data_IF_868590602411
#
_entry.id   IF_868590602411
#
_cell.length_a   1.000
_cell.length_b   1.000
_cell.length_c   1.000
_cell.angle_alpha   90.00
_cell.angle_beta   90.00
_cell.angle_gamma   90.00
#
_symmetry.space_group_name_H-M   'P 1'
#
loop_
_entity.id
_entity.type
_entity.pdbx_description
1 polymer ?
#
# COMPACT_ATOMS: atom_id res chain seq x y z
N UNK A 1 -46.25 28.23 -18.99
CA UNK A 1 -46.35 26.68 -19.25
C UNK A 1 -45.78 25.95 -20.43
N UNK A 2 -44.34 26.06 -19.32
CA UNK A 2 -42.95 25.66 -20.24
C UNK A 2 -42.71 24.52 -19.96
N UNK A 3 -42.14 23.48 -20.49
CA UNK A 3 -41.78 21.51 -20.01
C UNK A 3 -40.55 21.60 -19.61
N UNK A 4 -40.58 20.57 -18.71
CA UNK A 4 -39.46 20.09 -18.05
C UNK A 4 -38.85 18.91 -19.83
N UNK A 5 -37.11 19.25 -19.85
CA UNK A 5 -36.29 18.38 -19.91
C UNK A 5 -35.60 18.36 -19.35
N UNK A 6 -35.48 17.44 -18.15
CA UNK A 6 -34.56 16.55 -17.39
C UNK A 6 -34.09 16.34 -18.28
N UNK A 7 -31.88 16.63 -17.93
CA UNK A 7 -30.84 15.87 -18.89
C UNK A 7 -30.09 15.13 -17.42
N UNK A 8 -30.45 14.20 -17.02
CA UNK A 8 -29.69 12.96 -16.33
C UNK A 8 -27.91 13.13 -16.18
N UNK A 9 -27.49 13.59 -15.44
CA UNK A 9 -25.52 13.59 -15.25
C UNK A 9 -25.53 12.35 -14.35
N UNK A 10 -25.09 11.18 -14.98
CA UNK A 10 -24.48 10.35 -14.17
C UNK A 10 -23.28 10.50 -13.61
N UNK A 11 -23.26 10.28 -12.05
CA UNK A 11 -22.21 10.68 -11.16
C UNK A 11 -21.26 9.38 -11.36
N UNK A 12 -20.36 9.55 -11.88
CA UNK A 12 -18.98 8.71 -11.73
C UNK A 12 -18.00 8.93 -10.42
N UNK A 13 -18.29 8.41 -9.41
CA UNK A 13 -17.41 8.27 -8.17
C UNK A 13 -16.46 7.33 -8.53
N UNK A 14 -15.10 7.40 -8.44
CA UNK A 14 -14.77 6.07 -8.49
C UNK A 14 -14.77 5.74 -6.83
N UNK A 15 -15.12 4.90 -6.56
CA UNK A 15 -15.41 4.24 -5.58
C UNK A 15 -14.05 3.36 -4.76
N UNK A 16 -13.48 4.49 -4.12
CA UNK A 16 -12.06 3.86 -2.86
C UNK A 16 -13.18 3.05 -1.99
N UNK A 17 -12.75 1.43 -2.37
CA UNK A 17 -13.91 0.86 -1.64
C UNK A 17 -13.16 0.39 -0.10
N UNK A 18 -13.13 1.20 0.55
CA UNK A 18 -13.27 0.67 2.24
C UNK A 18 -14.41 -0.38 2.36
N UNK A 19 -13.78 -1.73 2.84
CA UNK A 19 -14.03 -2.82 3.01
C UNK A 19 -13.79 -2.42 4.22
N UNK A 20 -15.45 -2.55 4.88
CA UNK A 20 -15.64 -2.47 6.17
C UNK A 20 -15.15 -3.90 6.25
N UNK A 21 -14.64 -3.47 8.22
CA UNK A 21 -13.76 -4.70 8.99
C UNK A 21 -15.15 -5.85 8.85
N UNK A 22 -14.67 -6.89 8.25
CA UNK A 22 -14.87 -8.27 8.40
C UNK A 22 -14.82 -8.69 9.88
N UNK A 23 -15.25 -9.27 10.70
CA UNK A 23 -14.66 -9.27 12.45
C UNK A 23 -13.66 -10.44 12.20
N UNK A 24 -12.40 -10.33 11.77
CA UNK A 24 -11.92 -11.90 11.78
C UNK A 24 -10.25 -11.60 10.86
N UNK A 25 -9.23 -12.39 11.25
CA UNK A 25 -8.16 -12.15 10.53
C UNK A 25 -8.32 -12.97 9.43
N UNK A 26 -8.05 -12.46 8.14
CA UNK A 26 -8.18 -13.40 7.09
C UNK A 26 -7.23 -14.00 7.02
N UNK A 27 -7.54 -15.46 6.26
CA UNK A 27 -6.86 -16.47 6.09
C UNK A 27 -5.44 -16.14 5.53
N UNK A 28 -4.78 -16.95 5.98
CA UNK A 28 -3.34 -17.39 5.15
C UNK A 28 -2.75 -18.52 5.88
N UNK A 29 -1.91 -19.08 4.57
CA UNK A 29 -1.07 -20.45 5.24
C UNK A 29 0.21 -20.39 4.80
N UNK A 30 0.34 -20.20 6.44
CA UNK A 30 1.58 -19.59 6.67
C UNK A 30 2.91 -21.22 6.00
N UNK A 31 4.54 -21.05 5.08
CA UNK A 31 4.86 -22.03 5.04
C UNK A 31 6.02 -21.89 5.45
N UNK A 32 6.52 -20.95 5.71
CA UNK A 32 7.78 -20.45 6.55
C UNK A 32 8.36 -19.74 7.81
N UNK A 33 9.24 -18.68 7.77
CA UNK A 33 9.26 -17.73 8.81
C UNK A 33 8.26 -16.49 8.38
N UNK A 34 7.57 -16.04 7.05
CA UNK A 34 7.39 -14.97 6.52
C UNK A 34 6.55 -13.78 7.57
N UNK A 35 5.61 -14.57 8.56
CA UNK A 35 4.99 -14.45 9.96
C UNK A 35 5.89 -13.49 10.56
N UNK A 36 6.73 -14.13 11.15
CA UNK A 36 7.83 -13.88 12.09
C UNK A 36 8.78 -12.62 11.42
N UNK A 37 9.06 -12.85 10.46
CA UNK A 37 10.08 -11.73 9.86
C UNK A 37 8.85 -10.61 9.65
N UNK A 38 7.66 -10.12 8.91
CA UNK A 38 6.98 -9.11 9.08
C UNK A 38 6.50 -8.36 10.57
N UNK A 39 6.36 -9.39 11.57
CA UNK A 39 6.13 -8.99 13.39
C UNK A 39 7.97 -8.53 13.57
N UNK A 40 8.63 -9.06 12.81
CA UNK A 40 10.51 -8.34 13.56
C UNK A 40 9.97 -7.29 12.80
N UNK A 41 9.92 -7.07 11.54
CA UNK A 41 10.18 -5.80 10.63
C UNK A 41 9.11 -4.59 11.59
N UNK A 42 7.95 -5.06 11.61
CA UNK A 42 7.09 -4.10 12.47
C UNK A 42 7.60 -3.54 13.85
N UNK A 43 7.69 -4.69 14.89
CA UNK A 43 8.84 -4.64 15.62
C UNK A 43 9.53 -3.49 16.59
N UNK A 44 10.61 -3.63 14.96
CA UNK A 44 11.59 -2.67 14.75
C UNK A 44 11.56 -1.79 13.91
N UNK A 45 10.40 -1.25 13.39
CA UNK A 45 10.23 -0.42 12.47
C UNK A 45 10.78 -0.24 11.30
N UNK A 46 11.34 -1.31 11.01
CA UNK A 46 11.81 -1.91 9.32
C UNK A 46 10.86 -1.80 8.66
N UNK A 47 11.07 -1.03 7.52
CA UNK A 47 9.99 -1.28 6.11
C UNK A 47 10.46 -2.30 5.22
N UNK A 48 9.66 -3.04 4.85
CA UNK A 48 9.37 -4.34 4.40
C UNK A 48 9.41 -4.16 2.50
N UNK A 49 9.83 -4.69 2.11
CA UNK A 49 9.87 -5.23 0.43
C UNK A 49 9.81 -6.35 0.46
N UNK A 50 8.46 -6.88 -0.38
CA UNK A 50 7.77 -8.15 -0.74
C UNK A 50 7.83 -8.68 -2.09
N UNK A 51 8.80 -9.70 -2.59
CA UNK A 51 9.06 -9.99 -3.76
C UNK A 51 8.28 -11.24 -3.99
N UNK A 52 7.67 -11.48 -5.32
CA UNK A 52 6.84 -13.06 -5.64
C UNK A 52 6.43 -12.82 -6.99
N UNK A 53 5.96 -14.29 -7.38
CA UNK A 53 5.32 -14.33 -8.81
C UNK A 53 3.66 -13.36 -8.24
N UNK A 54 3.56 -13.30 -9.60
CA UNK A 54 1.81 -12.98 -9.69
C UNK A 54 1.02 -14.15 -8.94
N UNK A 55 0.38 -13.78 -8.27
CA UNK A 55 -0.79 -15.18 -7.63
C UNK A 55 -0.07 -15.85 -6.25
N UNK A 56 0.73 -15.24 -5.77
CA UNK A 56 1.56 -15.97 -4.59
C UNK A 56 1.43 -15.94 -3.32
N UNK A 57 -0.32 -14.89 -3.51
CA UNK A 57 -0.86 -14.54 -2.06
C UNK A 57 -0.11 -13.11 -1.03
N UNK A 58 1.12 -12.17 -2.40
CA UNK A 58 1.51 -11.13 -1.39
C UNK A 58 0.10 -10.30 -1.03
N UNK A 59 -0.09 -9.75 -1.33
CA UNK A 59 -1.64 -9.22 -1.23
C UNK A 59 -2.17 -9.40 -0.20
N UNK A 60 -2.66 -10.53 0.38
CA UNK A 60 -3.67 -11.63 1.28
C UNK A 60 -2.62 -11.80 2.49
N UNK A 61 -1.47 -11.99 1.99
CA UNK A 61 -0.43 -11.82 3.25
C UNK A 61 -0.50 -10.56 4.12
N UNK A 62 -0.66 -9.58 3.46
CA UNK A 62 -0.08 -8.26 4.18
C UNK A 62 -1.22 -8.14 4.95
N UNK A 63 -2.72 -7.89 4.04
CA UNK A 63 -3.92 -8.48 4.76
C UNK A 63 -4.38 -8.78 5.84
N UNK A 64 -3.78 -10.44 6.33
CA UNK A 64 -3.53 -10.94 7.16
C UNK A 64 -2.71 -10.42 8.32
N UNK A 65 -1.44 -10.05 7.57
CA UNK A 65 -0.53 -9.50 8.88
C UNK A 65 -0.98 -8.20 9.29
N UNK A 66 -1.91 -7.16 8.59
CA UNK A 66 -2.37 -6.48 9.68
C UNK A 66 -3.46 -6.19 10.05
N UNK A 67 -4.40 -7.43 10.05
CA UNK A 67 -5.78 -7.97 10.94
C UNK A 67 -5.15 -8.27 11.74
N UNK A 68 -3.82 -9.44 12.26
CA UNK A 68 -3.15 -10.38 12.97
C UNK A 68 -2.40 -9.01 14.35
N UNK A 69 -1.68 -8.03 13.07
CA UNK A 69 -1.32 -7.00 14.04
C UNK A 69 -2.36 -6.26 14.96
N UNK A 70 -3.80 -6.06 14.44
CA UNK A 70 -4.70 -4.48 14.60
C UNK A 70 -4.07 -3.80 13.99
N UNK A 71 -3.77 -3.56 13.03
CA UNK A 71 -3.77 -2.27 12.01
C UNK A 71 -4.47 -1.94 10.82
N UNK A 72 -5.12 -0.75 10.63
CA UNK A 72 -5.33 -0.12 9.85
C UNK A 72 -4.33 -0.44 8.44
N UNK A 73 -4.69 -0.85 7.39
CA UNK A 73 -4.42 -0.92 5.90
C UNK A 73 -4.88 -0.44 5.50
N UNK A 74 -4.10 0.70 4.31
CA UNK A 74 -3.93 1.29 3.52
C UNK A 74 -3.03 0.76 2.48
N UNK A 75 -3.79 0.00 1.22
CA UNK A 75 -3.29 -0.20 -0.12
C UNK A 75 -3.18 0.41 -1.15
N UNK A 76 -2.36 0.74 -1.75
CA UNK A 76 -2.26 1.73 -2.91
C UNK A 76 -1.90 0.66 -4.06
N UNK A 77 -2.79 0.35 -5.41
CA UNK A 77 -2.19 -0.30 -6.57
C UNK A 77 -0.97 0.86 -7.44
N UNK A 78 -0.15 0.88 -7.30
CA UNK A 78 0.93 1.57 -8.24
C UNK A 78 0.68 1.04 -9.84
N UNK A 79 0.57 2.76 -10.31
CA UNK A 79 0.71 2.54 -11.98
C UNK A 79 2.04 3.87 -12.72
N UNK A 80 1.99 3.92 -13.81
CA UNK A 80 2.41 4.79 -14.15
C UNK A 80 2.02 6.16 -14.38
N UNK A 81 0.65 6.41 -13.83
CA UNK A 81 0.08 8.08 -13.95
C UNK A 81 0.13 7.97 -12.30
N UNK A 82 0.26 7.26 -11.70
CA UNK A 82 0.48 7.73 -9.91
C UNK A 82 1.43 8.70 -9.64
N UNK A 83 1.42 9.50 -9.16
CA UNK A 83 2.49 11.16 -9.04
C UNK A 83 2.64 11.16 -7.27
N UNK A 84 3.89 11.53 -6.86
CA UNK A 84 3.48 11.94 -5.54
C UNK A 84 2.86 12.57 -4.87
N UNK A 85 1.99 13.71 -5.64
CA UNK A 85 0.97 14.37 -5.47
C UNK A 85 0.07 13.78 -4.93
N UNK A 86 -0.44 12.43 -5.11
CA UNK A 86 -1.68 11.82 -5.00
C UNK A 86 -1.08 11.13 -3.90
N UNK A 87 0.23 10.29 -3.68
CA UNK A 87 0.74 9.69 -2.17
C UNK A 87 0.51 10.92 -1.04
N UNK A 88 0.96 12.17 -0.97
CA UNK A 88 0.99 12.76 -0.20
C UNK A 88 -0.20 13.65 -0.28
N UNK A 89 -0.52 14.28 -0.96
CA UNK A 89 -2.05 14.68 -0.78
C UNK A 89 -1.89 16.03 -1.80
N UNK A 90 -2.88 16.68 -2.11
CA UNK A 90 -3.05 17.79 -2.96
C UNK A 90 -4.30 18.71 -2.08
N UNK A 91 -4.16 19.58 -2.90
CA UNK A 91 -5.15 21.14 -2.91
C UNK A 91 -6.40 20.42 -3.37
N UNK A 92 -7.71 20.13 -3.14
CA UNK A 92 -9.13 20.19 -3.95
C UNK A 92 -9.79 21.69 -4.32
N UNK A 93 -10.32 21.91 -5.45
CA UNK A 93 -10.97 23.01 -5.38
C UNK A 93 -12.28 23.29 -5.30
N UNK A 94 -13.11 23.02 -4.71
CA UNK A 94 -14.80 23.01 -4.35
C UNK A 94 -15.60 24.44 -3.62
N UNK A 95 -17.00 24.60 -4.18
CA UNK A 95 -17.43 25.77 -3.43
C UNK A 95 -17.22 27.01 -2.96
N UNK A 96 -16.08 27.25 -3.56
CA UNK A 96 -15.30 28.82 -3.79
C UNK A 96 -14.18 28.66 -2.64
N UNK A 97 -13.67 27.69 -2.01
CA UNK A 97 -12.65 27.28 -1.25
C UNK A 97 -11.97 26.41 -1.72
N UNK A 98 -10.23 26.37 -1.27
CA UNK A 98 -9.41 25.15 -1.74
C UNK A 98 -8.93 24.78 -0.80
N UNK A 99 -9.40 23.53 -0.20
CA UNK A 99 -9.03 22.86 0.90
C UNK A 99 -7.91 21.80 1.01
N UNK A 100 -7.07 21.34 1.55
CA UNK A 100 -6.33 20.48 1.97
C UNK A 100 -6.64 18.89 1.85
N UNK A 101 -6.39 17.69 1.19
CA UNK A 101 -6.86 16.44 1.24
C UNK A 101 -5.66 15.62 1.29
N UNK A 102 -5.08 15.34 2.05
CA UNK A 102 -3.79 13.76 2.82
C UNK A 102 -3.91 12.70 2.09
N UNK A 103 -3.07 12.49 1.14
CA UNK A 103 -3.30 11.44 0.57
C UNK A 103 -2.96 9.84 0.98
N UNK A 104 -3.14 8.85 0.88
CA UNK A 104 -2.26 7.77 1.09
C UNK A 104 -1.55 7.57 1.85
N UNK A 105 -0.65 8.33 1.28
CA UNK A 105 1.20 8.33 2.45
C UNK A 105 0.99 9.07 3.62
N UNK A 106 0.24 10.28 3.74
CA UNK A 106 -0.03 11.27 4.64
C UNK A 106 -0.85 10.77 6.11
N UNK A 107 -2.03 9.88 5.38
CA UNK A 107 -3.00 9.42 6.06
C UNK A 107 -2.41 8.26 6.88
N UNK A 108 -1.41 7.07 6.20
CA UNK A 108 -0.91 5.98 6.94
C UNK A 108 -0.26 6.46 7.89
N UNK A 109 0.94 7.79 7.98
CA UNK A 109 1.37 8.20 8.58
C UNK A 109 0.27 8.91 9.83
N UNK A 110 -0.12 9.76 9.75
CA UNK A 110 -0.97 10.75 10.90
C UNK A 110 -1.66 9.34 11.48
N UNK A 111 -2.36 8.22 10.80
CA UNK A 111 -3.39 6.94 11.86
C UNK A 111 -2.09 5.97 12.26
N UNK A 112 -0.89 5.73 12.13
CA UNK A 112 -0.18 4.85 12.49
C UNK A 112 -0.15 3.20 11.55
N UNK A 113 -0.59 3.53 10.56
CA UNK A 113 -1.14 2.45 9.84
C UNK A 113 -0.25 1.60 9.23
N UNK A 114 -0.32 0.68 8.34
CA UNK A 114 0.69 -0.03 7.49
C UNK A 114 0.04 0.12 6.19
N UNK A 115 0.87 1.18 5.41
CA UNK A 115 1.05 1.54 3.99
C UNK A 115 1.53 0.11 3.35
N UNK A 116 0.58 -0.40 2.44
CA UNK A 116 1.66 -1.13 1.24
C UNK A 116 1.25 -0.39 0.06
N UNK A 117 2.05 -0.46 -0.80
CA UNK A 117 2.17 -0.40 -2.10
C UNK A 117 2.39 -0.94 -3.46
N UNK A 118 1.39 -1.74 -3.39
CA UNK A 118 1.15 -2.83 -4.53
C UNK A 118 1.97 -2.30 -5.63
N UNK A 119 3.11 -3.08 -6.46
CA UNK A 119 3.64 -3.51 -7.93
C UNK A 119 4.37 -2.12 -7.97
N UNK A 120 4.89 -1.73 -6.92
CA UNK A 120 5.61 -0.55 -6.80
C UNK A 120 6.74 0.00 -7.45
N UNK A 121 6.94 -0.52 -8.64
CA UNK A 121 8.18 -0.69 -9.94
C UNK A 121 6.91 -0.11 -11.02
N UNK A 122 5.55 -0.20 -11.12
CA UNK A 122 4.92 -0.07 -11.89
C UNK A 122 5.03 1.60 -11.64
N UNK A 123 5.43 2.57 -10.71
CA UNK A 123 4.99 3.86 -9.84
C UNK A 123 6.57 3.95 -11.13
N UNK A 124 6.01 5.69 -11.24
CA UNK A 124 7.08 6.66 -11.77
C UNK A 124 8.27 6.83 -10.98
N UNK A 125 9.69 6.61 -10.92
CA UNK A 125 10.73 6.85 -10.71
C UNK A 125 10.70 8.48 -9.22
N UNK A 126 10.49 9.43 -9.66
CA UNK A 126 10.22 10.33 -8.69
C UNK A 126 9.12 10.03 -7.42
N UNK A 127 7.99 9.48 -7.74
CA UNK A 127 7.14 8.73 -6.88
C UNK A 127 7.66 8.13 -6.01
N UNK A 128 8.52 7.28 -6.41
CA UNK A 128 9.05 6.34 -5.33
C UNK A 128 10.08 6.81 -4.01
N UNK A 129 10.76 8.17 -5.04
CA UNK A 129 11.59 9.13 -3.79
C UNK A 129 11.11 9.58 -2.61
N UNK A 130 9.35 9.55 -2.81
CA UNK A 130 8.93 10.29 -1.50
C UNK A 130 8.68 9.55 -0.85
N UNK A 131 8.66 8.24 -0.63
CA UNK A 131 9.27 6.96 0.32
C UNK A 131 10.74 7.20 1.07
N UNK A 132 11.22 7.21 0.36
CA UNK A 132 12.97 7.26 1.00
C UNK A 132 13.07 7.52 2.81
N UNK A 133 12.36 9.06 3.12
CA UNK A 133 12.37 9.79 4.03
C UNK A 133 11.77 8.35 5.60
N UNK A 134 10.92 8.10 4.79
CA UNK A 134 10.06 7.22 5.37
C UNK A 134 10.45 5.78 5.46
N UNK A 135 11.67 5.50 5.06
CA UNK A 135 12.46 4.39 5.31
C UNK A 135 13.41 4.42 5.62
N UNK A 136 14.27 5.60 6.05
CA UNK A 136 15.19 6.17 6.40
C UNK A 136 15.44 6.19 7.94
N UNK A 137 16.06 6.19 8.62
CA UNK A 137 16.11 6.20 10.66
C UNK A 137 15.06 7.55 11.18
N UNK A 138 15.46 8.45 10.23
CA UNK A 138 14.80 9.45 10.92
C UNK A 138 12.99 9.55 10.89
N UNK A 139 12.52 8.72 9.67
CA UNK A 139 11.06 8.35 9.38
C UNK A 139 10.11 10.26 9.66
N UNK A 140 11.00 10.85 8.30
CA UNK A 140 9.86 12.22 8.55
C UNK A 140 9.47 11.95 7.10
N UNK A 141 8.34 12.31 7.25
CA UNK A 141 7.40 12.94 5.89
C UNK A 141 6.98 14.55 5.63
N UNK A 142 7.93 15.24 4.84
CA UNK A 142 7.51 16.29 4.31
C UNK A 142 6.29 16.33 3.74
N UNK A 143 5.16 17.51 4.19
CA UNK A 143 3.92 17.54 3.05
C UNK A 143 4.37 18.96 2.51
N UNK A 144 5.19 19.59 2.25
CA UNK A 144 5.45 21.04 1.11
C UNK A 144 4.29 21.72 1.31
N UNK A 145 3.42 21.52 0.53
CA UNK A 145 2.20 22.21 -0.05
C UNK A 145 1.38 22.49 1.44
N UNK A 146 1.63 21.85 2.38
CA UNK A 146 1.27 22.44 4.20
C UNK A 146 2.44 23.06 4.79
N UNK A 147 3.37 22.73 4.41
CA UNK A 147 4.37 23.12 5.40
C UNK A 147 4.75 22.25 6.75
N UNK A 148 3.91 20.62 6.78
CA UNK A 148 3.98 20.15 7.80
C UNK A 148 5.49 19.62 7.79
N UNK A 149 5.54 19.10 9.15
CA UNK A 149 6.56 17.89 8.53
C UNK A 149 6.02 16.73 9.83
N UNK A 150 5.94 15.81 9.23
CA UNK A 150 4.95 14.57 9.97
C UNK A 150 6.01 13.42 10.28
N UNK A 151 6.29 13.23 11.52
CA UNK A 151 7.07 12.26 12.49
C UNK A 151 6.11 11.14 12.24
N UNK A 152 6.73 9.98 11.70
CA UNK A 152 5.92 8.77 11.27
C UNK A 152 5.85 7.88 12.84
N UNK A 153 4.56 7.60 13.65
CA UNK A 153 4.81 7.25 14.61
C UNK A 153 5.00 5.67 14.82
N UNK A 154 5.85 4.87 15.69
CA UNK A 154 6.16 3.86 15.95
C UNK A 154 5.25 2.50 15.58
N UNK A 155 3.77 2.95 15.34
CA UNK A 155 2.79 1.82 14.54
C UNK A 155 2.51 2.19 13.09
N UNK A 156 3.17 3.13 12.55
CA UNK A 156 3.40 3.06 10.73
C UNK A 156 3.91 2.52 10.46
N UNK A 157 4.22 1.11 9.15
CA UNK A 157 4.97 0.53 8.77
C UNK A 157 4.92 0.50 7.37
N UNK A 158 5.50 0.84 6.34
CA UNK A 158 6.15 0.98 5.11
C UNK A 158 5.87 -0.26 4.40
N UNK A 159 5.31 -0.57 3.77
CA UNK A 159 5.30 -2.31 3.00
C UNK A 159 4.98 -1.81 1.37
N UNK A 160 6.35 -2.56 0.46
CA UNK A 160 6.13 -2.51 -0.66
C UNK A 160 6.39 -3.99 -1.68
N UNK A 161 5.38 -3.94 -2.45
CA UNK A 161 5.72 -5.30 -3.63
C UNK A 161 5.83 -4.85 -4.89
N UNK A 162 6.59 -6.07 -5.49
CA UNK A 162 6.83 -5.94 -6.95
C UNK A 162 6.92 -7.90 -7.38
N UNK A 163 6.52 -7.72 -8.86
CA UNK A 163 6.49 -9.02 -9.18
C UNK A 163 8.20 -9.29 -10.33
N UNK A 164 9.09 -10.38 -9.47
CA UNK A 164 10.21 -10.52 -10.46
C UNK A 164 9.92 -10.90 -11.62
N UNK A 165 10.51 -10.47 -12.89
CA UNK A 165 10.21 -10.77 -14.10
C UNK A 165 9.28 -11.03 -14.81
N UNK A 166 7.73 -10.23 -14.70
CA UNK A 166 7.11 -9.82 -15.13
C UNK A 166 7.01 -8.70 -15.72
N UNK A 167 7.91 -7.90 -15.96
CA UNK A 167 8.72 -6.69 -15.58
C UNK A 167 9.24 -5.97 -16.94
N UNK A 168 9.35 -4.95 -17.76
CA UNK A 168 10.29 -4.53 -19.03
C UNK A 168 11.63 -4.29 -18.22
N UNK A 169 12.68 -4.86 -18.39
CA UNK A 169 13.79 -5.43 -18.19
C UNK A 169 14.48 -3.78 -17.61
N UNK A 170 13.91 -2.46 -18.22
CA UNK A 170 14.65 -1.72 -17.56
C UNK A 170 13.91 -0.47 -16.04
N UNK A 171 12.33 -1.42 -16.41
CA UNK A 171 11.87 -1.12 -14.93
C UNK A 171 12.15 -1.56 -13.36
N UNK A 172 13.17 -1.35 -13.20
CA UNK A 172 13.39 -2.10 -11.71
C UNK A 172 13.47 -1.06 -10.18
N UNK A 173 13.44 -1.90 -9.46
CA UNK A 173 13.66 -0.75 -7.92
C UNK A 173 15.00 -0.30 -8.44
N UNK A 174 15.10 1.29 -7.89
CA UNK A 174 16.25 1.53 -7.91
C UNK A 174 17.69 1.02 -6.84
N UNK A 175 19.06 0.80 -7.23
CA UNK A 175 19.55 -0.01 -5.80
C UNK A 175 19.33 1.22 -4.30
N UNK A 176 19.14 2.05 -4.64
CA UNK A 176 19.00 3.09 -3.30
C UNK A 176 17.91 3.16 -3.02
N UNK A 177 16.50 2.65 -3.47
CA UNK A 177 14.94 2.29 -3.23
C UNK A 177 15.43 0.80 -2.43
N UNK A 178 16.11 0.14 -2.75
CA UNK A 178 16.16 -1.34 -2.57
C UNK A 178 16.67 -1.99 -1.17
N UNK A 179 18.14 -0.66 -0.75
CA UNK A 179 18.77 -1.11 0.26
C UNK A 179 18.26 -0.47 1.56
N UNK A 180 17.12 0.08 1.27
CA UNK A 180 16.42 1.01 2.67
C UNK A 180 15.27 -0.30 3.03
N UNK A 181 14.93 -1.43 2.88
CA UNK A 181 14.16 -2.57 2.58
C UNK A 181 14.85 -3.71 3.38
N UNK A 182 13.97 -4.68 4.23
CA UNK A 182 14.18 -5.96 4.65
C UNK A 182 13.45 -6.50 3.58
N UNK A 183 13.64 -7.60 2.53
CA UNK A 183 13.55 -8.35 1.85
C UNK A 183 12.97 -9.67 2.25
N UNK A 184 11.29 -9.76 1.82
CA UNK A 184 10.89 -11.16 1.76
C UNK A 184 10.54 -11.79 1.01
N UNK A 185 10.90 -13.16 0.27
CA UNK A 185 10.61 -13.62 -0.76
C UNK A 185 9.08 -14.21 -0.43
N UNK A 186 8.88 -14.40 -1.23
CA UNK A 186 7.43 -15.27 -1.24
C UNK A 186 7.40 -15.94 -2.78
N UNK A 187 6.58 -17.19 -3.12
CA UNK A 187 6.68 -18.08 -4.23
C UNK A 187 5.60 -19.10 -4.09
N UNK A 188 4.93 -19.43 -4.94
CA UNK A 188 3.93 -20.32 -5.00
C UNK A 188 3.81 -21.76 -3.98
N UNK A 189 3.02 -21.56 -3.28
CA UNK A 189 2.68 -23.08 -2.06
C UNK A 189 3.08 -23.98 -2.96
N UNK A 190 3.37 -24.83 -1.51
CA UNK A 190 3.91 -26.43 -2.14
C UNK A 190 2.09 -27.07 -2.09
N UNK A 191 2.04 -28.32 -3.03
CA UNK A 191 0.95 -28.23 -3.37
C UNK A 191 0.27 -28.86 -2.34
N UNK A 192 0.36 -29.46 -1.46
CA UNK A 192 -0.48 -29.47 -0.19
C UNK A 192 -1.40 -28.67 0.40
N UNK A 193 -0.29 -27.59 0.27
CA UNK A 193 -0.60 -25.73 1.52
C UNK A 193 -1.68 -25.29 0.42
N UNK A 194 -0.99 -25.56 -1.04
CA UNK A 194 -2.27 -24.83 -2.06
C UNK A 194 -3.48 -25.14 -1.99
N UNK A 195 -3.63 -27.03 -1.71
CA UNK A 195 -4.94 -27.30 -1.89
C UNK A 195 -5.81 -27.29 -0.71
N UNK A 196 -5.27 -27.09 0.64
CA UNK A 196 -5.35 -26.38 2.09
C UNK A 196 -6.25 -24.77 1.42
N UNK A 197 -5.46 -24.00 0.43
CA UNK A 197 -6.27 -22.33 0.46
C UNK A 197 -7.35 -22.44 -0.60
N UNK A 198 -6.95 -23.56 -1.29
CA UNK A 198 -7.85 -23.82 -2.66
C UNK A 198 -9.76 -24.26 -1.85
N UNK A 199 -9.29 -25.41 -1.09
CA UNK A 199 -10.13 -25.87 -0.16
C UNK A 199 -11.16 -25.01 0.64
N UNK A 200 -10.71 -23.51 0.95
CA UNK A 200 -10.72 -22.70 2.13
C UNK A 200 -11.63 -21.49 1.21
N UNK A 201 -10.87 -20.93 0.11
CA UNK A 201 -11.30 -19.92 0.05
C UNK A 201 -12.21 -20.20 -1.71
N UNK A 202 -11.85 -21.07 -2.14
CA UNK A 202 -12.62 -21.67 -3.29
C UNK A 202 -14.40 -22.06 -3.28
N UNK A 203 -14.76 -21.45 -2.18
CA UNK A 203 -16.31 -21.88 -1.51
C UNK A 203 -16.86 -20.15 -2.17
#
# INVERSE_FOLDING_TARGET
METHTAVSLAQGASTTGQRSAASGVPFYAAQGGECALFEHCFAQQLPLLIKGPTGCGKTRFVEHMAARLGRPLITVSCHDDLSAADLVGRHLIGQGNTVWSDGPLTRAVREGAILYLDEVVEARKDTTVVLHPLADDRRLLPVERTGELLKAPPEFMLVISYNPGYQNLLKGLKPSTRQRFTALTLDYPAAPVERTILEREGR
#
